data_IF_866339885446
#
_entry.id   IF_866339885446
#
_cell.length_a   1.000
_cell.length_b   1.000
_cell.length_c   1.000
_cell.angle_alpha   90.00
_cell.angle_beta   90.00
_cell.angle_gamma   90.00
#
_symmetry.space_group_name_H-M   'P 1'
#
loop_
_entity.id
_entity.type
_entity.pdbx_description
1 polymer ?
#
# COMPACT_ATOMS: atom_id res chain seq x y z
N UNK A 1 -62.04 -40.79 -44.53
CA UNK A 1 -60.71 -40.83 -45.16
C UNK A 1 -60.28 -39.37 -45.09
N UNK A 2 -59.44 -38.58 -43.78
CA UNK A 2 -58.97 -37.15 -43.75
C UNK A 2 -57.64 -37.19 -43.71
N UNK A 3 -57.38 -36.56 -44.71
CA UNK A 3 -55.58 -36.39 -44.17
C UNK A 3 -55.47 -35.06 -43.25
N UNK A 4 -54.98 -35.47 -41.99
CA UNK A 4 -54.27 -34.68 -41.47
C UNK A 4 -52.77 -33.95 -41.45
N UNK A 5 -53.00 -33.05 -41.52
CA UNK A 5 -51.43 -31.75 -42.23
C UNK A 5 -50.90 -31.80 -40.87
N UNK A 6 -49.56 -32.14 -40.98
CA UNK A 6 -48.52 -31.64 -39.64
C UNK A 6 -47.63 -31.44 -40.38
N UNK A 7 -47.88 -29.70 -40.52
CA UNK A 7 -46.82 -28.53 -41.12
C UNK A 7 -47.22 -27.57 -40.57
N UNK A 8 -46.95 -27.35 -39.35
CA UNK A 8 -47.14 -25.52 -38.65
C UNK A 8 -46.65 -25.88 -36.98
N UNK A 9 -45.57 -26.58 -36.70
CA UNK A 9 -44.87 -26.11 -35.35
C UNK A 9 -44.18 -25.10 -35.55
N UNK A 10 -44.30 -23.74 -35.38
CA UNK A 10 -43.48 -22.88 -35.24
C UNK A 10 -42.60 -22.67 -33.95
N UNK A 11 -41.52 -23.37 -33.95
CA UNK A 11 -40.99 -23.12 -32.90
C UNK A 11 -40.61 -21.29 -32.48
N UNK A 12 -41.36 -21.06 -31.68
CA UNK A 12 -41.43 -19.55 -30.80
C UNK A 12 -40.25 -19.64 -29.29
N UNK A 13 -38.78 -19.09 -30.50
CA UNK A 13 -37.84 -19.22 -29.47
C UNK A 13 -38.01 -17.72 -28.95
N UNK A 14 -38.70 -17.98 -27.72
CA UNK A 14 -38.54 -16.60 -26.96
C UNK A 14 -36.72 -16.72 -26.65
N UNK A 15 -36.02 -15.76 -27.47
CA UNK A 15 -34.93 -15.15 -26.76
C UNK A 15 -34.89 -14.39 -25.66
N UNK A 16 -35.12 -14.92 -24.57
CA UNK A 16 -34.73 -13.66 -23.24
C UNK A 16 -33.49 -13.17 -22.99
N UNK A 17 -33.62 -12.09 -23.82
CA UNK A 17 -32.29 -11.90 -23.70
C UNK A 17 -32.21 -10.86 -22.24
N UNK A 18 -31.85 -11.34 -21.50
CA UNK A 18 -31.05 -11.09 -20.16
C UNK A 18 -30.20 -9.86 -20.34
N UNK A 19 -31.00 -8.79 -20.31
CA UNK A 19 -30.32 -7.50 -20.01
C UNK A 19 -29.40 -7.26 -19.30
N UNK A 20 -28.12 -7.72 -18.90
CA UNK A 20 -27.32 -7.84 -18.04
C UNK A 20 -27.03 -6.00 -17.43
N UNK A 21 -27.74 -5.42 -16.75
CA UNK A 21 -27.54 -3.97 -16.65
C UNK A 21 -26.18 -4.18 -15.55
N UNK A 22 -25.20 -3.81 -16.17
CA UNK A 22 -23.53 -3.41 -15.83
C UNK A 22 -24.02 -2.07 -15.08
N UNK A 23 -24.21 -2.62 -14.06
CA UNK A 23 -24.60 -1.21 -12.99
C UNK A 23 -22.56 -0.64 -13.09
N UNK A 24 -22.62 0.54 -13.38
CA UNK A 24 -21.46 1.27 -13.01
C UNK A 24 -21.13 1.00 -11.52
N UNK A 25 -19.67 0.28 -11.52
CA UNK A 25 -19.59 0.05 -10.14
C UNK A 25 -18.39 1.56 -9.75
N UNK A 26 -19.33 1.70 -8.78
CA UNK A 26 -19.11 3.23 -8.34
C UNK A 26 -17.69 3.08 -7.95
N UNK A 27 -16.80 3.91 -8.12
CA UNK A 27 -15.61 4.40 -8.55
C UNK A 27 -15.70 4.26 -6.93
N UNK A 28 -14.62 3.42 -5.69
CA UNK A 28 -14.68 3.65 -4.07
C UNK A 28 -13.66 4.57 -3.93
N UNK A 29 -14.14 5.53 -3.14
CA UNK A 29 -13.79 6.81 -2.62
C UNK A 29 -12.40 5.90 -1.55
N UNK A 30 -11.01 6.02 -2.34
CA UNK A 30 -9.41 4.93 -1.89
C UNK A 30 -9.41 6.60 -0.39
N UNK A 31 -9.70 7.91 -1.01
CA UNK A 31 -9.10 8.42 0.15
C UNK A 31 -9.97 8.39 1.28
N UNK A 32 -11.10 7.96 1.61
CA UNK A 32 -11.84 7.69 2.96
C UNK A 32 -10.62 7.22 3.59
N UNK A 33 -10.45 7.65 4.55
CA UNK A 33 -9.10 7.26 6.01
C UNK A 33 -8.17 7.40 6.02
N UNK A 34 -7.46 7.50 4.41
CA UNK A 34 -6.35 8.13 4.21
C UNK A 34 -5.95 9.01 4.95
N UNK A 35 -4.51 8.70 6.01
CA UNK A 35 -4.13 9.72 7.08
C UNK A 35 -2.72 9.91 6.64
N UNK A 36 -1.83 9.11 5.80
CA UNK A 36 -0.35 9.14 5.35
C UNK A 36 -0.13 9.23 3.42
N UNK A 37 0.19 10.34 2.92
CA UNK A 37 0.39 9.90 1.00
C UNK A 37 1.73 10.09 0.77
N UNK A 38 2.45 9.32 1.08
CA UNK A 38 4.28 9.72 0.50
C UNK A 38 4.34 9.65 -1.01
N UNK A 39 3.82 10.46 -1.80
CA UNK A 39 4.26 9.54 -3.65
C UNK A 39 5.46 9.83 -3.97
N UNK A 40 6.81 10.59 -3.53
CA UNK A 40 8.29 10.65 -3.53
C UNK A 40 7.97 11.12 -4.96
N UNK A 41 7.20 11.96 -5.36
CA UNK A 41 7.29 13.02 -6.67
C UNK A 41 8.23 14.00 -6.95
N UNK A 42 8.80 14.51 -5.81
CA UNK A 42 9.27 15.76 -5.56
C UNK A 42 10.28 15.81 -6.47
N UNK A 43 11.55 14.65 -6.65
CA UNK A 43 12.73 14.86 -7.63
C UNK A 43 13.60 15.65 -6.67
N UNK A 44 13.70 16.68 -5.90
CA UNK A 44 14.17 17.32 -5.10
C UNK A 44 14.26 17.75 -3.80
N UNK A 45 14.93 18.15 -2.58
CA UNK A 45 14.81 19.10 -1.56
C UNK A 45 14.71 17.54 -0.47
N UNK A 46 14.67 18.00 0.42
CA UNK A 46 14.52 17.35 1.90
C UNK A 46 13.40 16.61 2.62
N UNK A 47 12.27 17.24 1.81
CA UNK A 47 11.13 16.92 2.19
C UNK A 47 9.67 16.18 1.56
N UNK A 48 9.62 15.26 2.10
CA UNK A 48 8.31 14.37 0.95
C UNK A 48 7.14 15.02 1.43
N UNK A 49 6.15 15.25 0.64
CA UNK A 49 5.09 15.80 1.12
C UNK A 49 3.95 15.33 1.08
N UNK A 50 3.03 15.02 2.19
CA UNK A 50 1.91 14.13 2.26
C UNK A 50 0.80 15.02 1.81
N UNK A 51 0.75 13.60 0.79
CA UNK A 51 -0.64 14.31 -0.11
C UNK A 51 -2.05 13.50 0.38
N UNK A 52 -1.93 12.90 1.37
CA UNK A 52 -3.18 12.98 2.11
C UNK A 52 -4.12 13.86 2.89
N UNK A 53 -3.90 15.10 2.58
CA UNK A 53 -4.48 16.36 3.09
C UNK A 53 -4.41 16.61 4.81
N UNK A 54 -3.59 15.64 5.31
CA UNK A 54 -3.56 15.68 6.90
C UNK A 54 -2.56 16.51 7.44
N UNK A 55 -1.10 16.40 6.45
CA UNK A 55 -0.03 17.24 7.35
C UNK A 55 0.68 16.91 7.60
N UNK A 56 1.12 15.44 7.46
CA UNK A 56 1.88 13.89 8.01
C UNK A 56 3.32 14.94 6.80
N UNK A 57 3.82 15.71 6.75
CA UNK A 57 4.78 15.97 5.85
C UNK A 57 5.95 15.47 6.34
N UNK A 58 6.84 14.36 5.55
CA UNK A 58 8.09 13.70 6.26
C UNK A 58 9.54 14.66 6.03
N UNK A 59 10.15 14.06 6.48
CA UNK A 59 11.57 15.08 6.29
C UNK A 59 12.32 13.51 6.36
N UNK A 60 14.01 13.84 4.74
CA UNK A 60 14.51 13.20 4.53
C UNK A 60 16.16 13.18 5.53
N UNK A 61 16.31 12.17 6.30
CA UNK A 61 17.12 12.38 7.29
C UNK A 61 18.51 11.67 6.45
N UNK A 62 19.67 11.88 5.85
CA UNK A 62 20.56 10.90 5.04
C UNK A 62 20.60 11.61 3.95
N UNK A 63 21.11 10.38 3.07
CA UNK A 63 21.43 11.00 1.39
C UNK A 63 19.98 11.13 1.18
N UNK A 64 20.33 11.91 -0.22
CA UNK A 64 18.62 12.16 -0.96
C UNK A 64 18.84 11.70 -1.96
N UNK A 65 18.21 10.68 -2.51
CA UNK A 65 18.93 9.80 -3.56
C UNK A 65 16.98 9.67 -4.42
N UNK A 66 16.66 10.81 -5.42
CA UNK A 66 15.58 10.86 -5.64
C UNK A 66 15.63 9.56 -7.17
N UNK A 67 14.81 9.31 -7.71
CA UNK A 67 15.05 7.76 -8.77
C UNK A 67 13.69 8.22 -9.51
N UNK A 68 13.43 7.02 -11.02
CA UNK A 68 12.51 6.81 -11.14
C UNK A 68 11.53 5.90 -10.38
N UNK A 69 10.54 6.00 -10.03
CA UNK A 69 9.97 5.24 -9.25
C UNK A 69 8.33 3.74 -9.84
N UNK A 70 8.41 3.45 -9.24
CA UNK A 70 6.99 2.51 -9.93
C UNK A 70 5.93 3.29 -10.81
N UNK A 71 5.24 4.78 -10.18
CA UNK A 71 4.66 5.50 -10.80
C UNK A 71 5.11 6.83 -10.43
N UNK A 72 5.31 7.21 -11.24
CA UNK A 72 5.89 8.34 -11.53
C UNK A 72 7.88 8.84 -10.74
N UNK A 73 8.29 9.37 -9.76
CA UNK A 73 8.65 9.62 -8.92
C UNK A 73 9.19 8.67 -7.66
N UNK A 74 10.54 7.98 -7.40
CA UNK A 74 10.43 7.54 -6.26
C UNK A 74 11.75 7.64 -5.30
N UNK A 75 12.17 6.55 -4.07
CA UNK A 75 13.26 6.77 -3.39
C UNK A 75 14.28 5.72 -3.71
N UNK A 76 15.09 6.00 -3.46
CA UNK A 76 16.44 5.13 -3.09
C UNK A 76 16.86 5.31 -1.76
N UNK A 77 16.59 4.22 -0.95
CA UNK A 77 17.36 4.01 0.52
C UNK A 77 18.64 3.38 0.23
N UNK A 78 19.78 3.52 0.99
CA UNK A 78 21.10 3.27 1.13
C UNK A 78 21.36 2.37 2.51
N UNK A 79 20.87 2.15 3.29
CA UNK A 79 20.51 1.64 4.92
C UNK A 79 21.34 2.73 6.02
N UNK A 80 21.49 4.31 5.33
CA UNK A 80 21.74 5.41 6.28
C UNK A 80 20.83 6.39 5.74
N UNK A 81 19.54 6.11 5.41
CA UNK A 81 18.89 7.30 5.09
C UNK A 81 17.16 6.33 5.67
N UNK A 82 16.90 7.61 6.48
CA UNK A 82 15.69 7.77 6.52
C UNK A 82 14.54 8.69 6.39
N UNK A 83 13.18 8.37 5.92
CA UNK A 83 12.21 9.32 5.83
C UNK A 83 11.58 9.12 6.83
N UNK A 84 11.13 10.13 7.72
CA UNK A 84 10.72 10.25 8.93
C UNK A 84 9.29 10.98 8.69
N UNK A 85 7.90 10.76 9.11
CA UNK A 85 6.81 11.40 9.41
C UNK A 85 6.40 11.38 10.71
N UNK A 86 5.17 12.47 11.15
CA UNK A 86 4.92 12.67 12.20
C UNK A 86 4.34 10.93 13.02
N UNK A 87 4.20 11.17 14.14
CA UNK A 87 3.53 9.67 15.27
C UNK A 87 2.19 9.81 13.90
N UNK A 88 1.61 8.67 13.74
CA UNK A 88 0.67 8.32 13.02
C UNK A 88 -0.03 7.36 14.43
N UNK A 89 -1.24 7.41 14.63
CA UNK A 89 -1.90 6.79 15.99
C UNK A 89 -2.28 5.31 14.74
N UNK A 90 -1.50 4.33 15.19
CA UNK A 90 -2.12 3.10 14.66
C UNK A 90 -2.80 2.40 16.03
N UNK A 91 -2.28 2.23 17.28
CA UNK A 91 -2.68 1.53 18.55
C UNK A 91 -4.43 1.53 18.98
N UNK A 92 -4.61 0.03 19.04
CA UNK A 92 -5.73 -0.69 19.14
C UNK A 92 -7.32 0.36 17.95
N UNK A 93 -6.77 0.20 16.47
CA UNK A 93 -7.65 0.37 15.83
C UNK A 93 -7.44 -0.66 14.19
N UNK A 94 -7.97 -0.15 13.77
CA UNK A 94 -7.61 -0.79 12.17
C UNK A 94 -6.87 -0.01 11.34
N UNK A 95 -5.77 -0.49 10.69
CA UNK A 95 -5.23 0.50 9.79
C UNK A 95 -4.97 -0.34 8.61
N UNK A 96 -4.45 0.54 7.46
CA UNK A 96 -3.59 -0.42 6.33
C UNK A 96 -2.94 0.63 6.22
N UNK A 97 -1.51 -0.35 5.56
CA UNK A 97 -0.03 0.27 5.62
C UNK A 97 -0.33 -0.43 3.92
N UNK A 98 0.08 0.70 3.00
CA UNK A 98 0.58 0.07 1.61
C UNK A 98 1.78 0.75 1.20
N UNK A 99 2.91 -0.02 0.12
CA UNK A 99 3.92 0.86 -0.31
C UNK A 99 4.33 -0.03 -1.47
N UNK A 100 5.00 0.63 -2.91
CA UNK A 100 5.80 -0.15 -3.40
C UNK A 100 6.95 -0.27 -2.98
N UNK A 101 7.79 -1.66 -3.02
CA UNK A 101 9.07 -1.75 -2.84
C UNK A 101 9.98 -2.31 -3.99
N UNK A 102 10.79 -2.09 -4.18
CA UNK A 102 12.36 -2.72 -5.32
C UNK A 102 13.90 -3.13 -4.57
N UNK A 103 13.74 -4.13 -3.90
CA UNK A 103 15.00 -4.68 -2.91
C UNK A 103 15.45 -5.34 -3.78
N UNK A 104 16.66 -5.13 -3.44
CA UNK A 104 17.64 -5.81 -3.60
C UNK A 104 18.20 -7.58 -2.81
N UNK A 105 17.42 -7.33 -1.73
CA UNK A 105 17.61 -8.23 -0.56
C UNK A 105 18.67 -8.77 -0.35
N UNK A 106 19.16 -8.14 0.28
CA UNK A 106 20.39 -7.97 1.14
C UNK A 106 21.09 -8.61 2.12
N UNK A 107 19.62 -8.14 3.38
CA UNK A 107 20.12 -8.09 4.60
C UNK A 107 19.11 -9.53 4.84
N UNK A 108 19.42 -10.07 5.87
CA UNK A 108 18.51 -11.08 6.76
C UNK A 108 17.05 -10.53 7.26
N UNK A 109 17.09 -9.36 7.64
CA UNK A 109 15.97 -8.49 7.80
C UNK A 109 15.91 -6.93 7.19
N UNK A 110 14.80 -6.36 7.15
CA UNK A 110 15.21 -5.13 6.45
C UNK A 110 13.48 -4.24 6.89
N UNK A 111 13.64 -3.76 7.75
CA UNK A 111 12.45 -3.13 7.83
C UNK A 111 12.01 -1.72 7.36
N UNK A 112 10.93 -1.76 6.40
CA UNK A 112 10.75 -0.99 5.25
C UNK A 112 9.75 0.31 6.17
N UNK A 113 9.01 -0.04 6.99
CA UNK A 113 7.74 0.98 7.78
C UNK A 113 8.06 0.64 9.11
N UNK A 114 8.48 1.45 10.00
CA UNK A 114 8.25 1.28 11.19
C UNK A 114 7.80 2.00 12.52
N UNK A 115 7.08 2.01 13.41
CA UNK A 115 6.71 2.62 14.41
C UNK A 115 7.06 2.25 15.70
N UNK A 116 8.50 2.79 16.50
CA UNK A 116 8.95 2.10 17.40
C UNK A 116 8.53 2.98 18.96
N UNK A 117 8.06 2.42 19.69
CA UNK A 117 7.97 2.38 21.29
C UNK A 117 8.84 2.28 22.16
N UNK A 118 9.12 1.12 22.24
CA UNK A 118 10.36 0.19 22.73
C UNK A 118 9.85 -1.36 22.31
N UNK A 119 11.06 -2.19 22.89
CA UNK A 119 11.24 -3.29 22.26
C UNK A 119 10.70 -4.12 23.64
N UNK A 120 9.24 -3.89 23.59
CA UNK A 120 8.40 -5.12 24.24
C UNK A 120 7.24 -5.44 23.51
N UNK A 121 6.36 -6.75 23.39
CA UNK A 121 5.52 -7.30 23.32
C UNK A 121 4.46 -6.03 22.86
N UNK A 122 3.94 -5.81 21.69
CA UNK A 122 3.03 -4.83 21.08
C UNK A 122 3.52 -4.11 21.12
N UNK A 123 4.46 -2.94 21.36
CA UNK A 123 4.78 -1.87 21.55
C UNK A 123 5.32 -1.28 20.59
N UNK A 124 5.99 -2.24 19.85
CA UNK A 124 6.84 -1.54 18.28
C UNK A 124 5.94 -2.38 17.07
N UNK A 125 5.56 -1.54 16.24
CA UNK A 125 5.41 -1.78 14.92
C UNK A 125 6.46 -2.35 13.89
N UNK A 126 6.48 -2.83 12.58
CA UNK A 126 7.57 -3.32 11.87
C UNK A 126 7.36 -3.81 10.74
N UNK A 127 7.18 -3.21 9.39
CA UNK A 127 6.81 -3.91 8.30
C UNK A 127 8.13 -4.38 7.71
N UNK A 128 8.38 -5.50 7.55
CA UNK A 128 9.53 -6.51 6.99
C UNK A 128 9.87 -7.24 6.05
N UNK A 129 10.87 -7.22 5.40
CA UNK A 129 11.11 -8.05 4.22
C UNK A 129 12.69 -9.08 4.75
N UNK A 130 12.47 -9.90 4.46
CA UNK A 130 13.88 -10.57 4.49
C UNK A 130 14.30 -11.03 3.10
N UNK A 131 15.66 -11.37 3.09
CA UNK A 131 16.34 -12.38 1.90
C UNK A 131 15.48 -12.98 1.20
N UNK A 132 14.99 -13.76 2.01
CA UNK A 132 14.58 -14.68 1.20
C UNK A 132 13.27 -15.09 0.80
N UNK A 133 12.69 -13.56 0.66
CA UNK A 133 11.57 -12.79 -0.05
C UNK A 133 10.37 -13.07 0.76
N UNK A 134 10.35 -13.36 1.63
CA UNK A 134 9.41 -13.66 2.76
C UNK A 134 9.23 -12.05 4.05
N UNK A 135 7.84 -12.01 3.56
CA UNK A 135 7.32 -11.05 4.61
C UNK A 135 6.26 -10.69 5.68
N UNK A 136 6.93 -9.61 6.68
CA UNK A 136 6.31 -9.92 8.28
C UNK A 136 5.69 -8.60 8.13
N UNK A 137 4.20 -8.59 8.89
CA UNK A 137 3.69 -7.81 9.88
C UNK A 137 3.77 -7.84 11.30
N UNK A 138 4.63 -7.13 11.67
CA UNK A 138 5.48 -7.60 13.09
C UNK A 138 4.91 -6.28 13.95
N UNK A 139 4.41 -7.04 15.66
CA UNK A 139 4.60 -5.71 16.46
C UNK A 139 5.29 -6.10 17.47
N UNK A 140 7.04 -6.61 17.55
CA UNK A 140 7.74 -7.12 18.71
C UNK A 140 6.83 -8.60 19.39
N UNK A 141 7.35 -9.43 18.87
CA UNK A 141 7.06 -10.99 19.29
C UNK A 141 5.42 -11.28 19.21
N UNK A 142 5.07 -10.99 18.83
CA UNK A 142 3.39 -10.77 18.18
C UNK A 142 3.27 -10.80 16.44
N UNK A 143 3.83 -11.58 15.53
CA UNK A 143 4.44 -11.29 14.15
C UNK A 143 3.08 -12.18 13.27
N UNK A 144 2.97 -11.70 12.38
CA UNK A 144 2.69 -12.78 11.00
C UNK A 144 3.83 -12.44 9.87
N UNK A 145 4.04 -13.61 9.80
CA UNK A 145 5.11 -14.08 8.33
C UNK A 145 4.00 -14.89 7.07
N UNK A 146 4.57 -14.22 6.12
CA UNK A 146 4.22 -15.11 4.94
C UNK A 146 5.13 -16.32 4.55
N UNK A 147 5.08 -17.39 3.33
CA UNK A 147 5.79 -17.66 3.07
C UNK A 147 7.22 -17.34 2.31
N UNK A 148 8.15 -18.01 1.98
CA UNK A 148 9.43 -17.65 1.44
C UNK A 148 8.85 -17.13 -0.17
N UNK A 149 9.91 -16.51 -1.12
CA UNK A 149 9.79 -16.41 -2.59
C UNK A 149 8.76 -15.37 -2.49
N UNK A 150 7.84 -14.62 -2.41
CA UNK A 150 7.02 -14.21 -2.75
C UNK A 150 7.52 -12.62 -3.03
N UNK A 151 8.71 -11.85 -2.70
CA UNK A 151 9.21 -10.79 -3.14
C UNK A 151 10.72 -11.17 -3.65
N UNK A 152 10.54 -10.67 -5.48
CA UNK A 152 11.89 -11.05 -6.31
C UNK A 152 12.55 -10.06 -6.30
N UNK A 153 14.42 -10.48 -6.58
CA UNK A 153 15.03 -9.66 -5.94
C UNK A 153 15.20 -8.61 -7.25
N UNK A 154 15.01 -7.12 -7.39
CA UNK A 154 15.12 -6.15 -7.96
C UNK A 154 14.15 -5.88 -8.98
N UNK A 155 13.02 -6.04 -8.43
CA UNK A 155 11.62 -6.09 -9.25
C UNK A 155 10.70 -5.40 -8.20
N UNK A 156 9.85 -4.41 -8.82
CA UNK A 156 8.85 -4.21 -8.34
C UNK A 156 8.09 -4.88 -7.56
N UNK A 157 7.77 -4.72 -6.02
CA UNK A 157 6.54 -5.50 -6.00
C UNK A 157 5.28 -4.39 -4.89
N UNK A 158 4.23 -4.73 -4.90
CA UNK A 158 3.24 -4.17 -4.08
C UNK A 158 3.15 -4.69 -2.69
N UNK A 159 4.06 -4.03 -1.53
CA UNK A 159 3.17 -5.03 -0.59
C UNK A 159 1.77 -3.78 0.78
N UNK A 160 1.10 -4.68 0.78
CA UNK A 160 -0.27 -4.21 1.88
C UNK A 160 -0.01 -5.08 3.40
N UNK A 161 0.03 -4.26 3.67
CA UNK A 161 -0.32 -4.71 5.87
C UNK A 161 -1.79 -4.17 6.00
N UNK A 162 -2.58 -5.47 6.36
CA UNK A 162 -3.96 -4.92 6.80
C UNK A 162 -4.25 -5.52 8.03
N UNK A 163 -4.81 -4.36 9.27
CA UNK A 163 -5.52 -4.91 10.16
C UNK A 163 -6.77 -4.57 10.99
N UNK A 164 -7.72 -6.03 11.09
CA UNK A 164 -8.98 -5.46 11.38
C UNK A 164 -8.73 -5.29 13.15
N UNK A 165 -8.48 -4.37 14.05
CA UNK A 165 -8.16 -4.77 15.54
C UNK A 165 -9.34 -5.39 16.67
N UNK A 166 -10.86 -4.93 15.71
CA UNK A 166 -12.02 -5.44 16.37
C UNK A 166 -11.86 -6.88 16.54
N UNK A 167 -11.70 -7.89 15.33
CA UNK A 167 -11.29 -9.20 15.02
C UNK A 167 -9.60 -9.70 15.37
N UNK A 168 -9.07 -8.71 15.78
CA UNK A 168 -7.71 -8.99 16.05
C UNK A 168 -7.04 -9.42 15.15
N UNK A 169 -7.52 -9.54 13.97
CA UNK A 169 -7.23 -10.41 12.24
C UNK A 169 -6.13 -9.61 11.59
N UNK A 170 -5.04 -10.25 11.25
CA UNK A 170 -3.86 -9.41 10.29
C UNK A 170 -3.62 -10.01 8.93
N UNK A 171 -3.25 -9.71 7.99
CA UNK A 171 -2.97 -10.10 6.65
C UNK A 171 -2.07 -9.22 6.02
N UNK A 172 -1.50 -9.98 5.53
CA UNK A 172 -0.52 -9.61 4.41
C UNK A 172 -0.72 -9.72 2.96
N UNK A 173 -0.66 -8.64 1.82
CA UNK A 173 -0.80 -9.15 0.78
C UNK A 173 0.59 -9.04 -0.03
N UNK A 174 0.87 -9.15 -1.35
CA UNK A 174 1.95 -9.14 -2.26
C UNK A 174 1.60 -9.12 -3.68
N UNK A 175 1.42 -7.48 -4.25
CA UNK A 175 0.95 -7.52 -5.39
C UNK A 175 -0.83 -7.64 -5.59
N UNK A 176 -1.08 -7.32 -4.28
CA UNK A 176 -2.62 -7.40 -4.71
C UNK A 176 -3.58 -8.93 -3.97
N UNK A 177 -2.37 -9.87 -3.86
CA UNK A 177 -2.74 -11.36 -4.16
C UNK A 177 -2.62 -11.52 -2.07
N UNK A 178 -3.62 -11.99 -1.17
CA UNK A 178 -3.47 -12.17 0.04
C UNK A 178 -2.71 -13.74 0.46
N UNK A 179 -1.40 -13.31 1.33
CA UNK A 179 -0.63 -14.20 1.55
C UNK A 179 -0.08 -14.58 2.55
N UNK A 180 -0.66 -13.80 3.39
CA UNK A 180 -1.15 -14.47 4.94
C UNK A 180 -1.79 -13.90 5.70
N UNK A 181 -2.58 -14.96 6.84
CA UNK A 181 -3.42 -14.45 7.48
C UNK A 181 -3.62 -15.07 8.68
N UNK A 182 -3.69 -14.24 9.82
CA UNK A 182 -3.78 -14.72 11.36
C UNK A 182 -4.56 -13.78 12.29
N UNK A 183 -4.45 -14.54 13.47
CA UNK A 183 -5.20 -13.66 14.74
C UNK A 183 -4.13 -13.12 15.50
N UNK A 184 -4.04 -12.42 15.69
CA UNK A 184 -2.70 -11.30 16.80
C UNK A 184 -3.15 -12.01 18.29
N UNK A 185 -2.32 -12.22 18.91
CA UNK A 185 -2.11 -11.69 20.72
C UNK A 185 -2.13 -10.44 20.88
N UNK A 186 -3.51 -9.87 21.12
CA UNK A 186 -3.74 -8.56 21.51
C UNK A 186 -3.49 -7.58 19.94
N UNK A 187 -3.72 -6.28 20.34
CA UNK A 187 -3.57 -5.53 19.07
C UNK A 187 -2.22 -4.79 18.92
N UNK A 188 -2.03 -3.87 18.03
CA UNK A 188 -0.46 -3.29 18.42
C UNK A 188 -1.10 -2.13 19.34
N UNK A 189 -0.10 -1.66 20.23
CA UNK A 189 -0.19 -0.75 21.57
C UNK A 189 0.35 0.62 21.46
N UNK A 190 1.38 0.40 20.06
CA UNK A 190 2.36 1.98 20.56
C UNK A 190 1.83 3.19 20.59
N UNK A 191 2.21 3.95 21.27
CA UNK A 191 1.04 5.08 20.98
C UNK A 191 2.37 5.95 21.07
N UNK A 192 3.32 5.98 20.96
CA UNK A 192 4.69 6.80 20.95
C UNK A 192 5.47 6.53 19.84
N UNK A 193 6.26 7.33 19.41
CA UNK A 193 7.40 6.93 18.28
C UNK A 193 7.39 7.65 17.16
N UNK A 194 7.90 7.90 16.16
CA UNK A 194 7.91 8.69 14.73
C UNK A 194 7.45 7.87 14.04
N UNK A 195 6.97 7.71 12.75
CA UNK A 195 6.90 6.81 11.74
C UNK A 195 7.90 7.04 10.83
N UNK A 196 8.83 5.73 10.74
CA UNK A 196 9.93 6.28 9.92
C UNK A 196 9.77 4.82 8.69
N UNK A 197 10.36 5.33 7.54
CA UNK A 197 10.62 4.53 6.31
C UNK A 197 12.01 4.46 5.89
N UNK A 198 12.64 3.23 5.78
CA UNK A 198 13.69 2.68 5.61
C UNK A 198 14.21 2.44 6.83
N UNK A 199 13.93 1.74 8.02
CA UNK A 199 14.31 1.10 9.02
C UNK A 199 13.58 1.39 10.15
N UNK A 200 14.22 0.15 11.37
CA UNK A 200 13.72 0.33 12.62
C UNK A 200 13.60 1.43 13.47
N UNK A 201 15.00 1.76 13.72
CA UNK A 201 15.38 2.64 14.19
C UNK A 201 16.39 3.97 13.52
N UNK A 202 16.67 4.81 13.89
CA UNK A 202 17.89 5.65 13.19
C UNK A 202 18.99 5.39 13.96
N UNK A 203 18.99 4.78 15.54
CA UNK A 203 20.06 4.91 16.38
C UNK A 203 18.99 3.90 17.61
N UNK A 204 19.42 2.37 17.27
CA UNK A 204 19.00 1.66 18.35
C UNK A 204 19.50 2.06 19.17
N UNK A 205 19.00 2.10 20.80
CA UNK A 205 19.34 2.67 22.00
C UNK A 205 20.50 1.75 22.64
N UNK A 206 20.04 0.25 22.12
CA UNK A 206 20.78 -1.00 22.79
C UNK A 206 21.73 -0.87 22.17
N UNK A 207 22.16 -0.76 21.11
CA UNK A 207 23.08 -0.86 20.06
C UNK A 207 24.18 0.46 19.87
N UNK A 208 23.74 1.57 19.77
CA UNK A 208 24.12 2.99 19.58
C UNK A 208 24.50 3.15 18.24
N UNK A 209 23.61 2.06 17.58
CA UNK A 209 24.25 2.00 15.64
C UNK A 209 22.87 2.04 14.84
N UNK A 210 21.88 2.20 13.61
CA UNK A 210 21.17 1.99 13.23
C UNK A 210 20.62 0.37 13.03
N UNK A 211 19.73 -0.43 12.90
CA UNK A 211 19.49 -1.57 13.12
C UNK A 211 18.26 -1.79 11.70
N UNK A 212 18.15 -3.42 11.31
CA UNK A 212 17.57 -4.07 10.62
C UNK A 212 17.27 -2.61 9.00
N UNK A 213 18.04 -1.86 8.73
CA UNK A 213 17.78 -0.66 7.48
C UNK A 213 17.63 -1.63 6.33
N UNK A 214 16.80 -0.66 5.49
CA UNK A 214 16.41 -0.87 4.23
C UNK A 214 17.27 -0.78 3.29
N UNK A 215 17.59 -1.02 2.25
CA UNK A 215 18.48 -1.01 1.20
C UNK A 215 17.79 -1.52 -0.17
N UNK A 216 16.98 -0.24 -0.89
CA UNK A 216 15.94 -0.33 -2.36
C UNK A 216 15.62 0.62 -2.21
N UNK A 217 14.64 0.58 -3.42
CA UNK A 217 13.71 1.67 -3.88
C UNK A 217 12.41 1.58 -3.19
N UNK A 218 11.42 2.86 -2.73
CA UNK A 218 10.21 2.77 -1.86
C UNK A 218 9.57 3.66 -3.06
N UNK A 219 8.34 3.61 -2.79
CA UNK A 219 7.07 4.23 -3.45
C UNK A 219 5.98 4.29 -2.94
N UNK A 220 5.21 5.19 -3.37
CA UNK A 220 3.65 5.71 -2.75
C UNK A 220 3.90 5.03 -2.00
N UNK A 221 4.27 5.34 -0.53
CA UNK A 221 3.67 4.79 0.29
C UNK A 221 2.36 5.65 1.01
N UNK A 222 1.22 4.62 1.75
CA UNK A 222 -0.16 5.41 1.86
C UNK A 222 -0.37 4.47 3.35
N UNK A 223 -1.37 5.03 4.20
CA UNK A 223 -1.67 4.58 5.25
C UNK A 223 -2.88 4.78 5.43
N UNK A 224 -4.05 4.57 5.59
CA UNK A 224 -5.27 4.39 6.39
C UNK A 224 -5.72 4.31 7.93
N UNK A 225 -6.13 4.76 8.15
CA UNK A 225 -7.06 4.95 9.47
C UNK A 225 -8.00 3.72 9.44
N UNK A 226 -8.15 2.72 8.60
CA UNK A 226 -9.11 1.46 8.47
C UNK A 226 -8.50 0.32 7.63
N UNK A 227 -9.12 -0.59 8.15
CA UNK A 227 -9.39 -1.69 7.07
C UNK A 227 -9.88 -1.50 5.81
N UNK A 228 -8.64 -1.92 4.66
CA UNK A 228 -9.63 -1.34 3.25
C UNK A 228 -10.15 -2.68 2.98
N UNK A 229 -11.44 -2.91 2.07
CA UNK A 229 -11.79 -3.77 1.16
C UNK A 229 -10.73 -4.61 0.50
N UNK A 230 -10.78 -5.92 -0.02
CA UNK A 230 -9.70 -6.16 -0.60
C UNK A 230 -10.25 -5.77 -2.75
N UNK A 231 -11.11 -5.19 -2.82
CA UNK A 231 -11.14 -4.41 -4.35
C UNK A 231 -10.64 -2.63 -3.94
N UNK A 232 -10.40 -2.13 -2.95
CA UNK A 232 -9.65 -0.93 -2.62
C UNK A 232 -8.55 -0.93 -2.60
N UNK A 233 -7.93 -2.15 -1.89
CA UNK A 233 -6.14 -2.83 -2.06
C UNK A 233 -5.50 -2.77 -3.36
N UNK A 234 -6.59 -3.37 -3.98
CA UNK A 234 -6.54 -3.48 -6.35
C UNK A 234 -6.64 -2.18 -6.61
N UNK A 235 -7.35 -1.62 -5.83
CA UNK A 235 -7.58 0.22 -6.98
C UNK A 235 -6.47 0.58 -6.53
N UNK A 236 -6.19 1.14 -5.08
CA UNK A 236 -4.94 1.89 -4.56
C UNK A 236 -3.62 1.43 -5.06
N UNK A 237 -3.52 0.21 -5.80
CA UNK A 237 -2.02 -0.14 -6.29
C UNK A 237 -2.22 0.53 -7.77
N UNK A 238 -2.92 0.90 -8.73
CA UNK A 238 -3.15 1.28 -9.81
C UNK A 238 -3.10 2.80 -10.16
N UNK A 239 -3.69 3.93 -8.63
CA UNK A 239 -3.60 4.89 -9.09
C UNK A 239 -3.07 6.02 -8.60
N UNK A 240 -2.16 6.73 -9.31
CA UNK A 240 -1.67 8.21 -9.19
C UNK A 240 -3.11 8.39 -8.09
N UNK A 241 -2.28 9.16 -6.72
CA UNK A 241 -3.14 9.70 -5.60
C UNK A 241 -4.04 10.94 -6.13
N UNK A 242 -5.79 10.56 -6.79
CA UNK A 242 -6.45 12.01 -6.57
C UNK A 242 -6.06 13.11 -6.05
N UNK A 243 -5.59 14.45 -6.51
CA UNK A 243 -4.88 15.29 -5.80
C UNK A 243 -6.08 15.82 -5.41
N UNK A 244 -6.76 16.24 -3.98
CA UNK A 244 -7.58 16.53 -3.55
C UNK A 244 -8.10 18.11 -4.16
N UNK A 245 -9.32 17.66 -4.64
CA UNK A 245 -10.01 18.70 -5.64
C UNK A 245 -10.76 19.62 -4.92
N UNK A 246 -10.10 20.23 -4.14
CA UNK A 246 -11.03 21.40 -3.09
C UNK A 246 -9.99 22.33 -4.45
N UNK A 247 -9.68 23.02 -5.45
CA UNK A 247 -9.28 23.49 -6.35
C UNK A 247 -9.19 23.79 -7.90
N UNK A 248 -9.55 22.35 -8.61
CA UNK A 248 -8.97 22.18 -10.09
C UNK A 248 -9.41 21.15 -10.32
N UNK A 249 -10.79 20.99 -11.08
CA UNK A 249 -11.62 20.52 -11.74
C UNK A 249 -11.31 20.85 -13.20
N UNK A 250 -9.95 20.71 -13.47
CA UNK A 250 -9.38 20.64 -14.84
C UNK A 250 -8.00 19.76 -15.16
N UNK A 251 -7.84 18.88 -15.44
CA UNK A 251 -6.76 17.83 -16.37
C UNK A 251 -7.33 16.67 -17.12
N UNK A 252 -8.37 16.27 -16.82
CA UNK A 252 -8.83 15.21 -17.95
C UNK A 252 -9.12 15.79 -18.99
N UNK A 253 -9.72 16.75 -19.12
CA UNK A 253 -10.16 17.69 -20.27
C UNK A 253 -9.19 18.42 -21.39
N UNK A 254 -7.91 18.34 -20.43
CA UNK A 254 -6.96 19.24 -21.66
C UNK A 254 -6.10 18.03 -22.13
N UNK A 255 -6.27 16.68 -22.29
CA UNK A 255 -5.92 16.07 -23.02
C UNK A 255 -6.51 15.43 -23.81
N UNK A 256 -8.05 15.54 -23.79
CA UNK A 256 -8.80 14.97 -25.19
C UNK A 256 -8.81 16.43 -26.41
N UNK A 257 -8.24 17.18 -26.04
CA UNK A 257 -8.01 18.81 -26.99
C UNK A 257 -6.97 18.48 -27.69
N UNK A 258 -6.02 18.16 -27.58
CA UNK A 258 -4.51 18.08 -27.75
C UNK A 258 -4.52 16.76 -28.98
N UNK A 259 -5.57 16.12 -29.18
CA UNK A 259 -5.43 14.85 -30.53
C UNK A 259 -6.32 14.98 -31.39
N UNK A 260 -6.70 16.77 -31.65
CA UNK A 260 -7.70 16.61 -32.89
C UNK A 260 -7.44 17.88 -33.98
N UNK A 261 -6.08 17.09 -35.02
CA UNK A 261 -6.10 17.83 -35.97
C UNK A 261 -4.96 16.52 -36.77
N UNK A 262 -5.47 15.98 -38.04
CA UNK A 262 -5.66 15.08 -38.45
C UNK A 262 -6.05 15.37 -39.78
N UNK A 263 -5.49 15.78 -40.96
CA UNK A 263 -5.55 15.87 -41.99
C UNK A 263 -4.78 14.85 -42.73
#
# INVERSE_FOLDING_TARGET
>A
MGNYDRSNLKYFFICLMTLLTILPLKAQDISKGLVLALTFDEGAGQTVKDKSGKGNDAKIDGKIDWIDGKIGGGFQFDGKTWVIAPHIPFNERDFTVQFWVKSGLISDQEVIFSQHEKNSKNLSLHLRLYNTGKVRLGYYGNDLDSENGLVEKNKWHNLTFWVDDSKKSRRIYVDGEKVAEGVSDGGYMGAQGETIIGGWDRVDKGLGKAYQVYMGAVDEVRVWSRALEENEILESMKTEMPVNAKGKVTTLWSRIKKGGHIF
#
